data_IF_664458096136
#
_entry.id   IF_664458096136
#
_cell.length_a   1.000
_cell.length_b   1.000
_cell.length_c   1.000
_cell.angle_alpha   90.00
_cell.angle_beta   90.00
_cell.angle_gamma   90.00
#
_symmetry.space_group_name_H-M   'P 1'
#
loop_
_entity.id
_entity.type
_entity.pdbx_description
1 polymer ?
#
# COMPACT_ATOMS: atom_id res chain seq x y z
N UNK A 1 22.81 -14.70 42.44
CA UNK A 1 23.36 -13.77 41.41
C UNK A 1 23.04 -13.76 39.71
N UNK A 2 22.04 -12.70 39.56
CA UNK A 2 22.03 -12.14 37.97
C UNK A 2 21.83 -13.72 37.56
N UNK A 3 20.38 -13.83 37.00
CA UNK A 3 19.63 -13.48 35.47
C UNK A 3 20.04 -13.12 34.46
N UNK A 4 20.25 -13.59 33.38
CA UNK A 4 20.35 -12.87 31.97
C UNK A 4 19.07 -13.52 31.26
N UNK A 5 17.64 -12.53 31.25
CA UNK A 5 16.86 -12.61 30.76
C UNK A 5 17.16 -11.84 29.21
N UNK A 6 17.26 -12.66 28.45
CA UNK A 6 17.35 -11.69 26.78
C UNK A 6 16.38 -11.42 26.52
N UNK A 7 15.36 -10.33 26.68
CA UNK A 7 14.24 -10.12 26.27
C UNK A 7 14.43 -9.50 24.48
N UNK A 8 14.60 -10.32 23.36
CA UNK A 8 14.28 -9.85 22.17
C UNK A 8 12.94 -9.40 21.94
N UNK A 9 12.47 -8.42 22.29
CA UNK A 9 10.98 -8.13 21.75
C UNK A 9 11.72 -8.25 19.79
N UNK A 10 11.44 -9.00 19.33
CA UNK A 10 10.53 -8.64 18.01
C UNK A 10 9.78 -8.20 17.51
N UNK A 11 8.92 -7.04 17.74
CA UNK A 11 8.29 -6.24 17.35
C UNK A 11 7.43 -6.91 16.32
N UNK A 12 6.60 -7.95 15.86
CA UNK A 12 5.76 -7.92 14.82
C UNK A 12 4.94 -7.04 14.89
N UNK A 13 5.40 -5.67 14.83
CA UNK A 13 4.07 -4.93 14.20
C UNK A 13 3.46 -5.45 13.19
N UNK A 14 2.07 -5.83 12.96
CA UNK A 14 1.81 -6.76 12.72
C UNK A 14 0.31 -5.65 12.97
N UNK A 15 0.43 -4.52 12.04
CA UNK A 15 -0.46 -3.58 12.31
C UNK A 15 -1.20 -3.78 10.71
N UNK A 16 -1.61 -5.07 10.38
CA UNK A 16 -2.59 -4.73 9.08
C UNK A 16 -3.83 -4.06 9.06
N UNK A 17 -4.12 -3.63 8.18
CA UNK A 17 -5.18 -2.03 8.15
C UNK A 17 -6.52 -3.13 8.41
N UNK A 18 -7.54 -2.46 9.77
CA UNK A 18 -9.01 -2.95 9.80
C UNK A 18 -9.27 -3.29 8.88
N UNK A 19 -10.45 -3.90 8.62
CA UNK A 19 -11.79 -4.03 7.15
C UNK A 19 -12.09 -2.55 7.02
N UNK A 20 -12.85 -2.01 8.84
CA UNK A 20 -12.89 -0.67 8.97
C UNK A 20 -11.99 0.27 7.84
N UNK A 21 -10.63 0.22 8.32
CA UNK A 21 -9.73 1.21 7.95
C UNK A 21 -9.80 0.47 6.43
N UNK A 22 -9.51 -0.41 5.72
CA UNK A 22 -9.60 -0.56 4.36
C UNK A 22 -10.40 0.10 3.97
N UNK A 23 -11.89 -0.04 4.47
CA UNK A 23 -13.48 0.54 3.70
C UNK A 23 -13.31 1.74 3.72
N UNK A 24 -12.53 2.30 4.42
CA UNK A 24 -12.88 4.27 4.80
C UNK A 24 -11.54 4.36 3.82
N UNK A 25 -10.35 3.38 3.11
CA UNK A 25 -9.46 4.12 2.43
C UNK A 25 -9.80 3.44 1.03
N UNK A 26 -10.83 2.81 0.65
CA UNK A 26 -11.44 2.10 -0.35
C UNK A 26 -12.06 3.70 -1.27
N UNK A 27 -13.02 4.25 0.00
CA UNK A 27 -14.15 5.13 -0.36
C UNK A 27 -12.96 6.19 -0.78
N UNK A 28 -11.99 6.91 0.24
CA UNK A 28 -11.75 8.67 0.06
C UNK A 28 -10.38 8.38 -0.51
N UNK A 29 -9.84 7.73 -1.02
CA UNK A 29 -8.00 7.47 -1.36
C UNK A 29 -8.32 7.05 -2.76
N UNK A 30 -8.98 6.25 -3.30
CA UNK A 30 -8.90 5.41 -4.36
C UNK A 30 -9.59 6.15 -5.60
N UNK A 31 -9.19 6.37 -6.97
CA UNK A 31 -9.73 7.32 -7.54
C UNK A 31 -11.45 5.97 -8.08
N UNK A 32 -12.14 6.65 -8.95
CA UNK A 32 -13.47 5.74 -9.29
C UNK A 32 -13.42 4.87 -9.84
N UNK A 33 -12.50 5.11 -10.86
CA UNK A 33 -12.02 4.15 -11.93
C UNK A 33 -11.13 2.70 -11.25
N UNK A 34 -10.85 2.83 -10.34
CA UNK A 34 -10.01 1.86 -9.90
C UNK A 34 -10.66 0.73 -9.73
N UNK A 35 -10.21 -0.57 -10.13
CA UNK A 35 -10.44 -2.46 -9.85
C UNK A 35 -10.07 -2.45 -8.84
N UNK A 36 -10.70 -3.84 -8.67
CA UNK A 36 -10.14 -4.42 -7.34
C UNK A 36 -8.39 -4.88 -7.23
N UNK A 37 -8.15 -5.30 -7.79
CA UNK A 37 -7.09 -6.10 -8.28
C UNK A 37 -6.17 -4.96 -7.72
N UNK A 38 -6.43 -3.21 -8.39
CA UNK A 38 -5.22 -2.64 -8.45
C UNK A 38 -4.97 -1.73 -7.08
N UNK A 39 -6.52 -2.37 -6.28
CA UNK A 39 -6.81 -1.46 -5.52
C UNK A 39 -6.11 -2.39 -4.04
N UNK A 40 -6.40 -3.62 -4.43
CA UNK A 40 -5.96 -4.71 -3.27
C UNK A 40 -3.99 -4.84 -3.27
N UNK A 41 -3.55 -4.06 -4.70
CA UNK A 41 -1.96 -4.13 -4.79
C UNK A 41 -1.69 -2.71 -3.74
N UNK A 42 -1.96 -1.82 -4.37
CA UNK A 42 -1.78 -0.46 -3.37
C UNK A 42 -1.81 -0.91 -1.84
N UNK A 43 -3.13 -1.57 -1.42
CA UNK A 43 -3.34 -1.77 -0.18
C UNK A 43 -2.44 -2.72 0.43
N UNK A 44 -2.22 -3.86 -0.35
CA UNK A 44 -0.72 -4.41 0.03
C UNK A 44 0.79 -3.79 -0.04
N UNK A 45 1.05 -2.88 -0.39
CA UNK A 45 2.40 -2.19 -0.53
C UNK A 45 2.57 -1.06 0.53
N UNK A 46 1.09 -0.64 0.84
CA UNK A 46 0.60 0.36 2.28
C UNK A 46 0.74 -0.33 3.53
N UNK A 47 0.15 -1.42 3.36
CA UNK A 47 0.50 -3.02 5.11
C UNK A 47 1.89 -3.05 4.72
N UNK A 48 2.24 -3.35 3.91
CA UNK A 48 3.80 -3.87 3.72
C UNK A 48 4.88 -3.02 4.62
N UNK A 49 4.75 -1.45 4.00
CA UNK A 49 5.57 -0.58 4.55
C UNK A 49 5.10 0.32 5.69
N UNK A 50 3.60 -0.57 6.10
CA UNK A 50 3.07 0.53 7.09
C UNK A 50 2.87 1.83 6.74
N UNK A 51 2.81 2.52 5.46
CA UNK A 51 2.18 3.47 5.04
C UNK A 51 0.69 4.09 5.17
N UNK A 52 0.11 5.01 5.51
CA UNK A 52 -1.02 5.81 5.98
C UNK A 52 -1.45 6.25 4.73
N UNK A 53 -2.52 6.59 4.06
CA UNK A 53 -2.71 7.21 3.15
C UNK A 53 -3.58 8.70 4.00
N UNK A 54 -4.50 8.50 4.84
CA UNK A 54 -4.77 9.82 5.56
C UNK A 54 -3.93 10.16 6.66
N UNK A 55 -2.40 9.96 6.62
CA UNK A 55 -1.49 11.02 6.85
C UNK A 55 -0.75 11.15 5.65
N UNK A 56 -1.02 11.26 4.91
CA UNK A 56 -0.29 11.62 3.79
C UNK A 56 0.89 10.63 3.32
N UNK A 57 1.16 9.63 4.00
CA UNK A 57 2.36 9.03 3.55
C UNK A 57 2.84 8.04 2.26
N UNK A 58 1.23 7.79 1.74
CA UNK A 58 1.14 7.20 0.31
C UNK A 58 0.07 7.78 -0.36
N UNK A 59 0.19 7.60 -1.75
CA UNK A 59 -1.28 8.16 -2.42
C UNK A 59 -1.44 7.32 -3.22
N UNK A 60 -2.73 6.91 -3.96
CA UNK A 60 -3.06 6.00 -4.89
C UNK A 60 -3.32 6.81 -6.25
N UNK A 61 -2.50 6.46 -6.92
CA UNK A 61 -3.10 7.88 -8.22
C UNK A 61 -2.56 7.03 -10.13
N UNK A 62 -3.41 7.66 -10.63
CA UNK A 62 -3.62 7.01 -12.07
C UNK A 62 -2.25 7.46 -12.54
N UNK A 63 -1.28 5.92 -13.25
CA UNK A 63 -0.08 6.32 -13.96
C UNK A 63 -0.73 5.69 -15.00
N UNK A 64 -0.37 5.80 -16.55
CA UNK A 64 0.29 5.71 -17.72
C UNK A 64 1.03 4.95 -17.98
N UNK A 65 1.34 3.23 -18.22
CA UNK A 65 2.73 2.63 -18.16
C UNK A 65 2.22 1.59 -19.43
N UNK A 66 4.00 1.38 -19.93
CA UNK A 66 3.69 0.63 -21.15
C UNK A 66 4.34 -0.84 -20.63
N UNK A 67 2.97 -1.60 -21.30
CA UNK A 67 3.38 -2.83 -20.85
C UNK A 67 3.68 -3.98 -21.99
N UNK A 68 3.86 -5.37 -21.85
CA UNK A 68 3.87 -6.03 -23.00
C UNK A 68 2.29 -6.85 -23.15
N UNK A 69 1.91 -6.83 -23.93
CA UNK A 69 0.67 -7.96 -24.09
C UNK A 69 1.10 -8.72 -25.34
N UNK A 70 0.92 -10.06 -25.73
CA UNK A 70 0.88 -10.55 -26.51
C UNK A 70 2.32 -10.10 -27.90
N UNK A 71 3.68 -9.90 -26.65
CA UNK A 71 4.82 -9.01 -28.16
C UNK A 71 4.44 -7.88 -28.52
N UNK A 72 3.72 -7.03 -27.62
CA UNK A 72 3.48 -5.66 -28.18
C UNK A 72 3.30 -4.91 -26.89
N UNK A 73 4.33 -3.53 -27.46
CA UNK A 73 3.71 -2.75 -26.52
C UNK A 73 2.95 -1.63 -26.59
N UNK A 74 1.90 -1.94 -25.45
CA UNK A 74 0.41 -1.19 -25.12
C UNK A 74 0.87 -0.36 -24.00
N UNK A 75 -0.02 0.97 -24.03
CA UNK A 75 0.30 2.23 -23.07
C UNK A 75 -1.42 1.67 -22.52
N UNK A 76 -1.39 1.28 -21.22
CA UNK A 76 -2.39 1.09 -20.17
C UNK A 76 -2.22 2.32 -19.05
N UNK A 77 -3.73 2.52 -18.87
CA UNK A 77 -3.51 3.21 -17.46
C UNK A 77 -4.01 1.97 -16.59
N UNK A 78 -3.23 2.41 -15.35
CA UNK A 78 -3.24 1.56 -14.11
C UNK A 78 -3.39 2.60 -12.81
N UNK A 79 -3.87 1.89 -11.31
CA UNK A 79 -3.80 2.71 -10.24
C UNK A 79 -2.40 2.26 -9.83
N UNK A 80 -1.48 3.23 -9.42
CA UNK A 80 -0.02 2.51 -8.53
C UNK A 80 -0.27 3.54 -7.23
N UNK A 81 0.87 2.60 -6.70
CA UNK A 81 0.92 3.74 -5.11
C UNK A 81 1.95 4.35 -5.01
N UNK A 82 2.26 5.41 -4.60
CA UNK A 82 3.17 6.71 -4.60
C UNK A 82 3.80 7.22 -3.50
N UNK A 83 4.66 6.62 -2.55
CA UNK A 83 5.20 7.26 -1.18
C UNK A 83 5.17 8.54 -1.24
N UNK A 84 4.68 9.33 -0.09
CA UNK A 84 4.57 10.68 -0.27
C UNK A 84 5.70 11.25 0.45
N UNK A 85 6.00 12.77 0.68
CA UNK A 85 7.23 13.11 1.08
C UNK A 85 7.41 12.47 2.44
N UNK A 86 6.29 12.34 3.46
CA UNK A 86 6.33 12.08 4.89
C UNK A 86 6.21 9.74 5.14
N UNK A 87 6.52 9.54 4.15
CA UNK A 87 6.41 8.13 3.74
C UNK A 87 8.06 7.19 4.36
N UNK A 88 8.35 7.22 5.44
CA UNK A 88 9.41 6.88 5.61
C UNK A 88 9.95 5.20 6.27
#
# INVERSE_FOLDING_TARGET
MNTKITNTQNQAVSTSFTQEKIELIRKHFFPVNAKTVEMEYCLNIANKYNLDPFLKQIFFVPRRAQVEVNGKKEWVDKIDPLVGRDGF
#
